data_IF_381734989445
#
_entry.id   IF_381734989445
#
_cell.length_a   1.000
_cell.length_b   1.000
_cell.length_c   1.000
_cell.angle_alpha   90.00
_cell.angle_beta   90.00
_cell.angle_gamma   90.00
#
_symmetry.space_group_name_H-M   'P 1'
#
loop_
_entity.id
_entity.type
_entity.pdbx_description
1 polymer ?
#
# COMPACT_ATOMS: atom_id res chain seq x y z
N UNK A 1 -0.46 -19.45 -26.10
CA UNK A 1 -1.24 -18.96 -25.09
C UNK A 1 -0.80 -18.28 -24.45
N UNK A 2 -1.04 -16.73 -24.21
CA UNK A 2 -1.27 -16.06 -23.60
C UNK A 2 -2.15 -16.03 -22.48
N UNK A 3 -2.48 -16.66 -21.02
CA UNK A 3 -3.60 -16.01 -20.78
C UNK A 3 -3.79 -15.17 -20.47
N UNK A 4 -4.93 -14.29 -20.79
CA UNK A 4 -5.50 -13.19 -20.78
C UNK A 4 -5.96 -13.34 -19.11
N UNK A 5 -5.43 -12.75 -17.89
CA UNK A 5 -6.00 -12.42 -16.84
C UNK A 5 -7.37 -11.90 -17.03
N UNK A 6 -8.43 -12.37 -16.52
CA UNK A 6 -9.56 -12.20 -16.59
C UNK A 6 -9.79 -10.85 -15.22
N UNK A 7 -9.48 -9.64 -15.12
CA UNK A 7 -9.25 -8.32 -14.24
C UNK A 7 -10.33 -8.02 -13.66
N UNK A 8 -9.78 -8.80 -12.23
CA UNK A 8 -10.52 -9.16 -11.00
C UNK A 8 -11.24 -7.83 -10.87
N UNK A 9 -12.41 -7.38 -10.79
CA UNK A 9 -12.98 -5.68 -10.41
C UNK A 9 -12.09 -5.56 -8.91
N UNK A 10 -12.34 -4.06 -9.12
CA UNK A 10 -11.29 -3.29 -8.14
C UNK A 10 -11.99 -3.63 -6.92
N UNK A 11 -10.93 -3.74 -5.39
CA UNK A 11 -12.29 -4.32 -4.17
C UNK A 11 -12.96 -2.75 -4.10
N UNK A 12 -14.05 -2.77 -3.58
CA UNK A 12 -14.75 -1.88 -3.52
C UNK A 12 -14.38 -1.14 -2.68
N UNK A 13 -14.88 0.42 -2.80
CA UNK A 13 -14.18 1.92 -1.70
C UNK A 13 -14.56 1.71 -0.16
N UNK A 14 -15.25 1.35 -0.01
CA UNK A 14 -15.56 0.75 1.67
C UNK A 14 -14.59 -0.07 2.26
N UNK A 15 -14.34 -1.25 1.51
CA UNK A 15 -13.27 -1.88 1.48
C UNK A 15 -11.99 -1.21 1.90
N UNK A 16 -11.43 -0.77 0.60
CA UNK A 16 -10.64 -0.19 0.20
C UNK A 16 -10.46 1.21 -0.09
N UNK A 17 -10.56 1.99 1.24
CA UNK A 17 -10.73 3.95 0.61
C UNK A 17 -9.48 4.29 0.25
N UNK A 18 -9.71 5.56 -0.33
CA UNK A 18 -8.68 5.93 -1.13
C UNK A 18 -7.19 6.02 -0.48
N UNK A 19 -6.97 6.75 0.82
CA UNK A 19 -5.76 6.57 1.30
C UNK A 19 -5.36 5.33 1.40
N UNK A 20 -5.65 4.24 1.17
CA UNK A 20 -5.29 2.46 1.08
C UNK A 20 -5.14 2.45 -0.10
N UNK A 21 -5.55 3.15 -1.30
CA UNK A 21 -5.13 2.68 -2.35
C UNK A 21 -4.01 3.78 -2.76
N UNK A 22 -3.28 4.41 -2.09
CA UNK A 22 -2.14 5.32 -2.09
C UNK A 22 -1.02 4.52 -2.15
N UNK A 23 0.44 4.43 -3.08
CA UNK A 23 1.25 4.14 -2.56
C UNK A 23 2.35 5.15 -2.24
N UNK A 24 3.39 4.86 -1.07
CA UNK A 24 4.64 5.61 -1.07
C UNK A 24 5.79 5.55 -2.24
N UNK A 25 6.17 6.88 -2.65
CA UNK A 25 7.19 7.19 -3.60
C UNK A 25 8.37 6.44 -2.83
N UNK A 26 8.96 5.77 -3.66
CA UNK A 26 10.65 5.71 -3.34
C UNK A 26 11.60 6.86 -3.05
N UNK A 27 12.82 6.86 -2.85
CA UNK A 27 13.80 7.98 -2.33
C UNK A 27 14.30 8.51 -3.50
N UNK A 28 14.13 9.56 -4.31
CA UNK A 28 14.65 10.05 -5.58
C UNK A 28 16.14 9.73 -5.53
N UNK A 29 16.90 8.55 -6.31
CA UNK A 29 18.10 8.72 -6.69
C UNK A 29 19.03 9.94 -7.64
N UNK A 30 19.56 10.63 -6.10
CA UNK A 30 20.15 11.78 -7.07
C UNK A 30 21.85 11.39 -7.60
N UNK A 31 22.54 11.99 -8.11
CA UNK A 31 23.49 11.62 -8.91
C UNK A 31 24.58 12.56 -7.64
N UNK A 32 26.10 11.68 -7.51
CA UNK A 32 26.50 11.93 -6.41
C UNK A 32 25.88 12.20 -4.61
N UNK A 33 24.70 11.58 -4.67
CA UNK A 33 23.97 11.63 -3.33
C UNK A 33 24.85 9.90 -2.61
N UNK A 34 25.12 10.30 -1.19
CA UNK A 34 26.08 9.49 -0.49
C UNK A 34 24.94 7.79 -0.49
N UNK A 35 25.22 6.77 -0.71
CA UNK A 35 24.33 5.71 -0.60
C UNK A 35 23.28 5.59 0.36
N UNK A 36 24.07 5.49 1.89
CA UNK A 36 23.84 5.45 2.71
C UNK A 36 22.67 6.22 3.38
N UNK A 37 22.47 7.62 2.99
CA UNK A 37 21.52 8.49 2.66
C UNK A 37 20.74 8.19 2.09
N UNK A 38 20.76 7.92 0.60
CA UNK A 38 19.71 7.38 -0.12
C UNK A 38 18.96 6.21 1.00
N UNK A 39 19.58 5.53 1.42
CA UNK A 39 19.03 3.86 2.30
C UNK A 39 18.31 4.49 3.37
N UNK A 40 18.46 6.12 3.99
CA UNK A 40 17.77 6.21 5.25
C UNK A 40 16.52 6.58 4.54
N UNK A 41 16.58 7.40 3.87
CA UNK A 41 15.66 7.81 3.14
C UNK A 41 13.94 6.98 2.61
N UNK A 42 14.83 5.79 2.00
CA UNK A 42 14.13 4.77 1.16
C UNK A 42 13.41 4.35 3.14
N UNK A 43 14.18 4.01 4.00
CA UNK A 43 13.76 3.46 5.08
C UNK A 43 12.64 4.30 5.62
N UNK A 44 12.71 5.54 5.80
CA UNK A 44 11.43 6.42 5.77
C UNK A 44 10.04 6.23 4.89
N UNK A 45 10.32 6.32 3.89
CA UNK A 45 9.13 5.73 2.40
C UNK A 45 8.63 4.48 3.24
N UNK A 46 9.35 3.57 3.16
CA UNK A 46 9.04 1.99 3.85
C UNK A 46 8.45 2.28 5.09
N UNK A 47 8.87 2.87 6.06
CA UNK A 47 7.87 2.96 7.14
C UNK A 47 6.55 3.71 7.26
N UNK A 48 6.37 4.74 6.24
CA UNK A 48 5.08 5.17 6.15
C UNK A 48 4.25 4.15 4.93
N UNK A 49 4.71 3.80 4.28
CA UNK A 49 3.96 2.55 3.53
C UNK A 49 3.62 1.54 4.56
N UNK A 50 4.30 0.81 5.37
CA UNK A 50 4.18 -0.30 6.13
C UNK A 50 2.97 0.56 7.80
N UNK A 51 3.27 1.81 7.57
CA UNK A 51 2.19 2.40 8.66
C UNK A 51 1.04 2.19 8.24
N UNK A 52 0.39 3.10 6.69
CA UNK A 52 -0.34 2.49 5.82
C UNK A 52 -0.89 1.00 5.63
N UNK A 53 -0.33 0.44 5.29
CA UNK A 53 -0.93 -0.85 4.83
C UNK A 53 -1.52 -1.73 6.27
N UNK A 54 -0.61 -1.50 7.22
CA UNK A 54 -1.36 -2.13 8.90
C UNK A 54 -2.74 -1.48 9.01
N UNK A 55 -2.65 -0.03 9.24
CA UNK A 55 -3.81 0.62 9.16
C UNK A 55 -5.34 -0.02 8.63
N UNK A 56 -4.49 0.03 6.92
CA UNK A 56 -5.65 -0.60 6.07
C UNK A 56 -5.98 -2.20 6.06
N UNK A 57 -5.12 -2.78 6.50
CA UNK A 57 -5.62 -4.55 6.71
C UNK A 57 -6.17 -4.41 7.98
N UNK A 58 -6.30 -3.69 9.06
CA UNK A 58 -7.23 -3.49 10.13
C UNK A 58 -8.30 -3.05 9.67
N UNK A 59 -8.87 -1.70 9.36
CA UNK A 59 -9.82 -1.54 8.89
C UNK A 59 -10.50 -2.50 7.59
N UNK A 60 -10.22 -3.06 6.85
CA UNK A 60 -10.47 -4.23 6.35
C UNK A 60 -11.08 -5.08 6.78
N UNK A 61 -10.10 -6.13 8.05
CA UNK A 61 -10.42 -7.02 8.54
C UNK A 61 -12.14 -6.57 9.73
N UNK A 62 -12.36 -4.89 10.38
CA UNK A 62 -13.15 -4.56 10.83
C UNK A 62 -14.15 -4.23 9.94
N UNK A 63 -14.12 -4.28 8.72
CA UNK A 63 -15.31 -4.32 7.47
C UNK A 63 -15.83 -5.96 7.30
N UNK A 64 -14.91 -6.81 7.43
CA UNK A 64 -15.11 -8.33 7.13
C UNK A 64 -16.12 -8.47 8.33
N UNK A 65 -15.62 -8.31 9.70
CA UNK A 65 -16.31 -9.18 10.76
C UNK A 65 -17.66 -8.40 11.04
N UNK A 66 -17.84 -6.75 10.64
CA UNK A 66 -19.00 -6.54 10.98
C UNK A 66 -19.88 -7.37 9.37
N UNK A 67 -19.72 -7.07 8.19
CA UNK A 67 -19.99 -7.94 7.26
C UNK A 67 -20.67 -9.70 7.74
N UNK A 68 -19.83 -10.41 8.49
CA UNK A 68 -20.12 -11.68 8.84
C UNK A 68 -21.08 -11.54 10.06
N UNK A 69 -21.08 -10.63 11.05
CA UNK A 69 -22.15 -10.47 12.01
C UNK A 69 -23.49 -10.43 11.74
N UNK A 70 -23.72 -9.97 10.45
CA UNK A 70 -25.02 -9.15 9.82
C UNK A 70 -25.60 -10.62 9.07
#
# INVERSE_FOLDING_TARGET
>A
MVARAEAEAPPPRYLVPDDCRATEAHAALVIGADPVSVLARERAALNRQNARTLRCADHAQRVFDRLAAD
#
